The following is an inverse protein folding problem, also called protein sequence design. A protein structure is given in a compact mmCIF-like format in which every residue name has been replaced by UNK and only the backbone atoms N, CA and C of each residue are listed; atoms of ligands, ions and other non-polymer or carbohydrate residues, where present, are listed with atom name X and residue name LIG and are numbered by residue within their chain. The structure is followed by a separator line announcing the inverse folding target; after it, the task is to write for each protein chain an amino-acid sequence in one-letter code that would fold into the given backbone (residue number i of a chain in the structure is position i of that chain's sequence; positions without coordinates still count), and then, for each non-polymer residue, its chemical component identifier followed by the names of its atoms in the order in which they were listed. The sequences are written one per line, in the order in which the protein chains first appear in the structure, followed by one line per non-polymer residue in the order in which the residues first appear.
data_IF_612860060907
#
_entry.id   IF_612860060907
#
_cell.length_a   1.000
_cell.length_b   1.000
_cell.length_c   1.000
_cell.angle_alpha   90.00
_cell.angle_beta   90.00
_cell.angle_gamma   90.00
#
_symmetry.space_group_name_H-M   'P 1'
#
loop_
_entity.id
_entity.type
_entity.pdbx_description
1 polymer ?
#
# COMPACT_ATOMS: atom_id res chain seq x y z
N UNK A 1 -67.43 7.44 12.65
CA UNK A 1 -68.32 6.52 12.79
C UNK A 1 -67.88 4.77 13.43
N UNK A 2 -67.92 4.06 14.23
CA UNK A 2 -67.22 2.73 14.77
C UNK A 2 -68.20 2.43 13.67
N UNK A 3 -67.56 0.82 13.20
CA UNK A 3 -66.94 0.15 14.02
C UNK A 3 -66.44 -1.37 12.68
N UNK A 4 -65.58 -2.00 12.91
CA UNK A 4 -65.09 -3.71 12.86
C UNK A 4 -66.17 -4.17 12.17
N UNK A 5 -65.65 -5.08 11.40
CA UNK A 5 -65.99 -7.02 11.34
C UNK A 5 -65.59 -7.41 10.05
N UNK A 6 -64.76 -8.46 10.48
CA UNK A 6 -64.10 -9.80 10.22
C UNK A 6 -64.83 -10.29 8.62
N UNK A 7 -63.92 -11.09 7.77
CA UNK A 7 -64.34 -12.38 7.26
C UNK A 7 -63.16 -13.41 7.09
N UNK A 8 -64.03 -14.69 7.17
CA UNK A 8 -63.48 -15.62 7.10
C UNK A 8 -62.62 -16.47 6.16
N UNK A 9 -61.45 -17.02 6.62
CA UNK A 9 -61.03 -17.83 5.09
C UNK A 9 -61.94 -19.57 5.88
N UNK A 10 -62.02 -19.77 4.64
CA UNK A 10 -62.89 -20.70 4.37
C UNK A 10 -62.20 -22.08 3.74
N UNK A 11 -61.82 -23.11 4.80
CA UNK A 11 -60.56 -23.64 4.40
C UNK A 11 -61.70 -25.18 4.32
N UNK A 12 -61.57 -25.77 3.14
CA UNK A 12 -62.33 -27.16 2.95
C UNK A 12 -60.90 -28.29 2.49
N UNK A 13 -61.04 -28.93 3.81
CA UNK A 13 -60.40 -30.48 4.22
C UNK A 13 -60.70 -31.23 2.81
N UNK A 14 -60.12 -32.29 2.24
CA UNK A 14 -60.04 -33.57 1.93
C UNK A 14 -58.83 -34.60 1.57
N UNK A 15 -59.16 -35.37 2.60
CA UNK A 15 -58.06 -36.29 3.35
C UNK A 15 -58.50 -37.39 3.16
N UNK A 16 -57.22 -38.13 2.44
CA UNK A 16 -57.53 -40.15 2.02
C UNK A 16 -56.63 -40.18 1.24
N UNK A 17 -55.46 -41.04 1.67
CA UNK A 17 -55.47 -42.32 1.96
C UNK A 17 -54.97 -43.26 0.74
N UNK A 18 -53.89 -43.93 0.49
CA UNK A 18 -52.56 -44.37 0.95
C UNK A 18 -51.85 -45.50 0.31
N UNK A 19 -50.98 -45.25 0.45
CA UNK A 19 -49.94 -47.07 -0.04
C UNK A 19 -48.60 -46.52 -0.12
N UNK A 20 -48.38 -47.36 0.75
CA UNK A 20 -46.37 -47.36 0.46
C UNK A 20 -46.27 -48.38 -0.56
N UNK A 21 -44.60 -48.69 -0.64
CA UNK A 21 -43.46 -48.48 -0.07
C UNK A 21 -41.79 -48.79 -1.37
N UNK A 22 -41.26 -48.18 -1.51
CA UNK A 22 -40.38 -49.13 -1.99
C UNK A 22 -39.02 -47.90 -2.40
N UNK A 23 -37.73 -47.87 -1.52
CA UNK A 23 -35.95 -47.65 -2.37
C UNK A 23 -35.31 -47.06 -0.95
N UNK A 24 -34.51 -47.40 -0.61
CA UNK A 24 -33.49 -46.75 0.24
C UNK A 24 -32.38 -46.37 -0.33
N UNK A 25 -31.83 -44.79 -0.28
CA UNK A 25 -30.16 -44.49 0.43
C UNK A 25 -29.90 -43.39 1.19
N UNK A 26 -30.09 -43.52 2.33
CA UNK A 26 -28.58 -42.98 3.17
C UNK A 26 -27.59 -42.05 2.07
N UNK A 27 -27.21 -41.36 2.99
CA UNK A 27 -26.10 -40.73 3.95
C UNK A 27 -26.00 -39.88 4.65
N UNK A 28 -26.65 -39.53 5.79
CA UNK A 28 -25.93 -38.78 7.25
C UNK A 28 -25.64 -37.52 6.83
N UNK A 29 -25.79 -36.74 8.09
CA UNK A 29 -25.65 -35.94 8.92
C UNK A 29 -24.89 -35.62 9.77
N UNK A 30 -24.25 -35.14 9.93
CA UNK A 30 -23.81 -34.90 11.71
C UNK A 30 -24.07 -33.35 12.29
N UNK A 31 -24.84 -33.30 12.75
CA UNK A 31 -25.14 -32.31 13.64
C UNK A 31 -24.43 -32.35 14.97
N UNK A 32 -24.27 -30.97 15.65
CA UNK A 32 -23.96 -30.60 17.12
C UNK A 32 -24.16 -28.94 16.76
N UNK A 33 -25.37 -28.64 17.47
CA UNK A 33 -25.81 -28.40 18.79
C UNK A 33 -25.07 -26.90 18.85
N UNK A 34 -25.81 -25.72 19.63
CA UNK A 34 -27.20 -25.56 20.08
C UNK A 34 -27.41 -24.09 20.45
N UNK A 35 -28.91 -23.64 20.35
CA UNK A 35 -29.64 -22.45 20.68
C UNK A 35 -29.27 -21.17 19.81
N UNK A 36 -29.79 -20.17 19.79
CA UNK A 36 -31.19 -20.00 20.18
C UNK A 36 -32.02 -19.11 19.48
N UNK A 37 -33.38 -18.87 19.62
CA UNK A 37 -33.76 -18.09 19.04
C UNK A 37 -34.25 -16.78 19.72
N UNK A 38 -34.14 -15.82 18.74
CA UNK A 38 -34.69 -14.53 19.00
C UNK A 38 -34.97 -13.44 17.76
N UNK A 39 -35.82 -13.10 17.40
CA UNK A 39 -36.58 -11.87 16.47
C UNK A 39 -37.79 -10.92 17.18
N UNK A 40 -38.00 -9.95 16.76
CA UNK A 40 -37.00 -8.72 16.43
C UNK A 40 -37.52 -7.44 16.91
N UNK A 41 -37.21 -6.29 16.05
CA UNK A 41 -37.98 -5.04 16.37
C UNK A 41 -37.00 -3.72 16.16
N UNK A 42 -36.95 -3.13 15.03
CA UNK A 42 -37.46 -1.68 14.65
C UNK A 42 -37.03 -0.67 15.57
N UNK A 43 -36.80 0.29 14.69
CA UNK A 43 -36.31 1.48 14.67
C UNK A 43 -34.74 2.03 15.18
N UNK A 44 -34.00 2.66 14.71
CA UNK A 44 -34.14 4.19 14.25
C UNK A 44 -32.70 5.05 14.19
N UNK A 45 -32.34 5.58 13.06
CA UNK A 45 -31.33 6.69 12.94
C UNK A 45 -30.69 6.97 13.95
N UNK A 46 -28.62 6.75 13.86
CA UNK A 46 -28.03 7.74 13.61
C UNK A 46 -26.50 7.15 13.47
N UNK A 47 -26.16 7.71 11.87
CA UNK A 47 -24.75 7.21 12.12
C UNK A 47 -23.73 8.24 12.69
N UNK A 48 -22.57 7.34 13.54
CA UNK A 48 -21.20 8.23 13.45
C UNK A 48 -20.50 7.15 13.45
N UNK A 49 -19.77 7.67 12.14
CA UNK A 49 -18.24 6.70 11.59
C UNK A 49 -17.03 7.26 12.79
N UNK A 50 -16.42 6.85 13.55
CA UNK A 50 -15.09 7.14 13.94
C UNK A 50 -14.53 6.68 12.72
N UNK A 51 -13.84 7.96 12.41
CA UNK A 51 -12.39 6.98 11.38
C UNK A 51 -11.50 7.72 12.82
N UNK A 52 -10.58 5.99 13.07
CA UNK A 52 -9.14 5.68 13.71
C UNK A 52 -8.04 6.05 12.93
N UNK A 53 -7.53 7.15 12.87
CA UNK A 53 -6.28 6.89 11.70
C UNK A 53 -5.51 6.63 12.91
N UNK A 54 -4.86 5.37 12.82
CA UNK A 54 -3.35 5.16 12.94
C UNK A 54 -2.31 5.45 12.35
N UNK A 55 -1.42 6.55 12.76
CA UNK A 55 -0.16 7.08 12.08
C UNK A 55 1.14 6.57 12.66
N UNK A 56 2.01 5.76 12.43
CA UNK A 56 3.13 5.78 12.49
C UNK A 56 3.85 5.44 14.62
N UNK A 57 4.86 4.14 13.92
CA UNK A 57 5.99 4.64 13.73
C UNK A 57 6.33 3.19 13.80
N UNK A 58 7.60 3.46 12.57
CA UNK A 58 8.69 2.18 12.18
C UNK A 58 9.90 2.13 13.14
N UNK A 59 10.19 0.77 14.07
CA UNK A 59 11.36 0.83 14.21
C UNK A 59 12.28 0.19 12.71
N UNK A 60 13.18 1.23 12.63
CA UNK A 60 14.54 1.37 12.27
C UNK A 60 15.41 1.23 13.26
N UNK A 61 16.27 0.39 13.24
CA UNK A 61 17.76 0.31 14.49
C UNK A 61 18.50 0.08 13.81
N UNK A 62 19.20 1.57 13.51
CA UNK A 62 20.86 1.87 12.69
C UNK A 62 21.89 1.13 13.53
N UNK A 63 22.82 0.24 13.91
CA UNK A 63 23.66 0.35 14.23
C UNK A 63 24.33 1.11 14.26
N UNK A 64 25.10 2.19 15.24
CA UNK A 64 25.93 3.30 15.05
C UNK A 64 26.75 3.49 16.40
N UNK A 65 28.12 3.26 16.72
CA UNK A 65 28.18 3.20 17.95
C UNK A 65 28.59 4.34 18.54
N UNK A 66 28.77 4.22 20.27
CA UNK A 66 29.39 5.22 20.97
C UNK A 66 29.97 4.76 22.11
N UNK A 67 31.19 4.58 22.13
CA UNK A 67 31.70 4.52 23.80
C UNK A 67 31.38 5.59 24.50
N UNK A 68 31.13 4.96 25.47
CA UNK A 68 30.83 5.73 26.75
C UNK A 68 30.60 5.19 28.17
N UNK A 69 31.73 5.26 28.78
CA UNK A 69 31.71 4.56 30.37
C UNK A 69 30.74 5.10 31.43
N UNK A 70 30.57 3.51 31.74
CA UNK A 70 30.34 4.04 33.22
C UNK A 70 30.43 2.31 34.27
N UNK A 71 31.23 2.50 34.94
CA UNK A 71 30.46 1.66 36.40
C UNK A 71 32.12 1.59 37.14
N UNK A 72 32.47 1.93 38.51
CA UNK A 72 31.57 1.79 39.19
C UNK A 72 31.58 2.76 40.82
N UNK A 73 30.19 3.36 41.63
CA UNK A 73 30.66 4.66 42.29
C UNK A 73 31.20 2.90 43.74
N UNK A 74 31.96 4.11 44.64
CA UNK A 74 31.29 3.35 46.18
C UNK A 74 32.77 3.02 47.11
N UNK A 75 32.61 3.76 47.77
CA UNK A 75 33.45 3.49 49.51
C UNK A 75 35.06 4.39 49.33
N UNK A 76 34.84 5.44 50.38
CA UNK A 76 34.66 5.55 50.95
C UNK A 76 35.88 5.30 52.58
N UNK A 77 36.32 6.79 52.95
CA UNK A 77 37.55 6.66 53.71
C UNK A 77 38.43 7.64 53.65
N UNK A 78 38.13 9.08 54.35
CA UNK A 78 39.38 10.42 54.25
C UNK A 78 40.12 9.24 55.57
N UNK A 79 41.19 10.02 55.36
CA UNK A 79 42.21 10.39 56.77
C UNK A 79 43.65 11.51 55.87
N UNK A 80 43.58 12.36 56.50
CA UNK A 80 44.45 13.30 56.36
C UNK A 80 45.41 12.56 57.78
N UNK A 81 46.84 12.64 57.62
CA UNK A 81 47.64 12.23 58.52
C UNK A 81 49.15 12.77 57.96
N UNK A 82 49.67 14.15 58.19
CA UNK A 82 50.97 13.93 57.67
C UNK A 82 51.59 13.63 59.66
N UNK A 83 53.00 13.12 58.74
CA UNK A 83 53.96 12.86 60.05
C UNK A 83 55.57 13.11 58.62
N UNK A 84 56.14 14.56 59.51
CA UNK A 84 57.26 14.67 59.54
C UNK A 84 57.81 14.17 60.74
N UNK A 85 58.90 13.04 60.68
CA UNK A 85 59.92 13.17 61.42
C UNK A 85 61.23 12.89 61.34
N UNK A 86 62.04 13.83 61.59
CA UNK A 86 63.52 13.63 61.57
C UNK A 86 64.02 13.05 62.90
N UNK A 87 65.15 12.59 62.13
CA UNK A 87 65.96 11.65 63.51
C UNK A 87 67.43 12.29 63.00
N UNK A 88 67.81 13.78 63.84
CA UNK A 88 69.44 13.78 63.88
C UNK A 88 69.59 13.78 65.62
N UNK A 89 70.30 12.96 65.68
CA UNK A 89 71.05 12.95 67.57
C UNK A 89 72.12 12.20 66.77
N UNK A 90 73.38 12.53 67.44
CA UNK A 90 74.02 13.38 68.69
C UNK A 90 75.04 12.88 68.93
N UNK A 91 75.99 13.34 68.81
CA UNK A 91 77.33 13.72 69.89
C UNK A 91 77.75 12.88 70.64
N UNK A 92 79.90 12.45 70.44
CA UNK A 92 80.12 12.12 71.73
C UNK A 92 80.50 10.79 72.09
N UNK A 93 81.85 10.68 72.34
CA UNK A 93 83.08 11.62 72.61
C UNK A 93 84.70 10.22 72.32
N UNK A 94 85.58 11.06 71.96
CA UNK A 94 86.61 10.96 72.81
C UNK A 94 88.18 10.66 72.54
N UNK A 95 88.76 11.67 71.96
CA UNK A 95 89.86 11.92 71.61
C UNK A 95 90.85 10.28 72.54
N UNK A 96 92.10 10.34 71.65
CA UNK A 96 93.08 9.77 72.35
C UNK A 96 93.83 8.58 70.83
N UNK A 97 95.27 9.31 70.48
CA UNK A 97 96.52 8.47 70.09
C UNK A 97 96.68 8.28 68.80
N UNK A 98 96.71 9.55 67.86
CA UNK A 98 97.72 9.57 66.74
C UNK A 98 98.67 8.27 66.30
N UNK A 99 98.43 7.64 65.26
CA UNK A 99 99.25 6.68 64.52
C UNK A 99 98.67 5.06 64.58
N UNK A 100 97.17 4.66 64.52
CA UNK A 100 96.10 3.77 64.12
C UNK A 100 95.37 3.81 62.78
N UNK A 101 95.03 4.78 62.65
CA UNK A 101 93.94 5.08 61.20
C UNK A 101 93.66 4.58 60.29
N UNK A 102 95.05 4.92 59.32
CA UNK A 102 95.03 4.51 58.23
C UNK A 102 94.42 2.63 57.89
N UNK A 103 94.92 1.61 58.69
CA UNK A 103 94.64 0.19 58.72
C UNK A 103 92.79 -0.03 58.86
N UNK A 104 92.40 0.95 59.92
CA UNK A 104 90.55 0.97 60.06
C UNK A 104 89.66 1.77 59.52
N UNK A 105 90.63 2.51 58.73
CA UNK A 105 89.96 3.03 57.08
C UNK A 105 90.14 2.28 56.35
N UNK A 106 90.74 1.40 55.87
CA UNK A 106 90.91 0.38 54.77
C UNK A 106 90.11 -1.05 55.48
N UNK A 107 90.01 -1.13 56.59
CA UNK A 107 89.11 -2.44 56.57
C UNK A 107 87.78 -1.77 56.52
N UNK A 108 87.68 -0.47 56.75
CA UNK A 108 85.78 -0.36 56.75
C UNK A 108 85.60 -0.06 55.22
N UNK A 109 86.41 0.77 54.85
CA UNK A 109 86.25 0.51 52.94
C UNK A 109 86.03 -0.86 52.54
N UNK A 110 87.10 -1.79 53.17
CA UNK A 110 86.67 -2.92 52.39
C UNK A 110 85.55 -3.69 52.96
N UNK A 111 84.93 -3.63 54.25
CA UNK A 111 83.97 -3.83 54.86
C UNK A 111 82.41 -3.21 54.51
N UNK A 112 82.45 -2.22 53.43
CA UNK A 112 81.51 -1.34 52.76
C UNK A 112 81.81 -1.84 50.88
N UNK A 113 83.00 -2.21 50.83
CA UNK A 113 82.91 -2.61 49.42
C UNK A 113 82.30 -4.41 49.03
N UNK A 114 82.56 -5.11 50.23
CA UNK A 114 81.96 -6.38 50.70
C UNK A 114 80.47 -6.41 50.86
N UNK A 115 79.82 -5.66 51.09
CA UNK A 115 79.12 -4.84 51.60
C UNK A 115 78.01 -4.85 50.26
N UNK A 116 78.38 -4.20 49.41
CA UNK A 116 78.24 -3.50 47.83
C UNK A 116 78.24 -4.80 47.22
N UNK A 117 79.28 -5.73 47.11
CA UNK A 117 79.81 -6.63 46.77
C UNK A 117 78.28 -7.40 46.67
N UNK A 118 77.82 -8.15 47.97
CA UNK A 118 76.88 -8.81 48.52
C UNK A 118 75.59 -8.21 48.11
N UNK A 119 75.32 -6.75 48.05
CA UNK A 119 74.07 -6.59 47.47
C UNK A 119 74.29 -6.04 45.72
N UNK A 120 75.18 -6.44 45.03
CA UNK A 120 75.51 -6.59 44.00
C UNK A 120 74.70 -8.05 43.25
N UNK A 121 74.95 -8.84 44.41
CA UNK A 121 74.83 -10.44 44.44
C UNK A 121 73.27 -10.69 44.39
N UNK A 122 72.80 -10.22 45.60
CA UNK A 122 71.62 -10.51 46.07
C UNK A 122 70.58 -9.25 44.50
N UNK A 123 70.59 -8.40 44.46
CA UNK A 123 70.18 -7.73 42.86
C UNK A 123 70.69 -8.51 41.83
N UNK A 124 71.37 -9.03 41.32
CA UNK A 124 71.36 -10.15 39.97
C UNK A 124 70.78 -11.21 40.77
N UNK A 125 70.85 -11.73 41.62
CA UNK A 125 69.83 -12.78 41.92
C UNK A 125 67.81 -12.98 41.85
N UNK A 126 67.98 -11.58 42.33
CA UNK A 126 66.81 -10.58 42.03
C UNK A 126 66.25 -10.60 40.77
N UNK A 127 67.18 -10.35 39.91
CA UNK A 127 67.23 -9.85 38.69
C UNK A 127 66.48 -11.17 37.55
N UNK A 128 67.58 -12.00 37.99
CA UNK A 128 67.20 -13.60 37.27
C UNK A 128 66.08 -13.77 37.53
N UNK A 129 65.38 -13.88 38.95
CA UNK A 129 64.09 -14.68 39.19
C UNK A 129 63.05 -13.55 38.69
N UNK A 130 63.33 -12.19 38.22
CA UNK A 130 62.05 -11.37 37.48
C UNK A 130 62.68 -11.76 36.34
N UNK A 131 63.40 -11.84 35.77
CA UNK A 131 63.68 -11.92 34.28
C UNK A 131 62.71 -13.90 34.04
N UNK A 132 62.95 -14.92 34.48
CA UNK A 132 61.83 -15.77 34.93
C UNK A 132 60.77 -15.90 35.25
N UNK A 133 60.10 -14.55 36.03
CA UNK A 133 58.68 -14.38 36.14
C UNK A 133 58.10 -13.99 34.93
N UNK A 134 58.90 -13.09 34.34
CA UNK A 134 58.41 -12.48 32.90
C UNK A 134 58.13 -13.33 31.70
N UNK A 135 59.43 -14.08 32.05
CA UNK A 135 59.53 -15.32 30.75
C UNK A 135 58.11 -16.37 30.91
N UNK A 136 57.79 -16.93 32.06
CA UNK A 136 56.53 -17.54 32.60
C UNK A 136 55.49 -17.00 32.47
N UNK A 137 55.29 -15.48 32.94
CA UNK A 137 53.68 -14.72 32.66
C UNK A 137 53.81 -14.69 31.07
N UNK A 138 54.79 -14.84 30.19
CA UNK A 138 54.54 -14.42 29.12
C UNK A 138 54.45 -15.83 27.88
N UNK A 139 54.49 -16.64 28.81
CA UNK A 139 53.89 -18.33 28.28
C UNK A 139 52.98 -18.37 28.85
N UNK A 140 52.62 -18.14 30.31
CA UNK A 140 50.79 -18.05 30.10
C UNK A 140 50.19 -16.73 29.77
N UNK A 141 50.15 -15.65 29.05
CA UNK A 141 50.05 -14.95 28.40
C UNK A 141 50.34 -15.05 27.01
N UNK A 142 50.51 -16.17 26.76
CA UNK A 142 50.28 -16.28 25.20
C UNK A 142 49.41 -16.10 24.42
N UNK A 143 48.68 -15.66 23.35
CA UNK A 143 47.38 -15.87 22.56
C UNK A 143 47.26 -17.32 23.09
N UNK A 144 45.85 -17.54 23.50
CA UNK A 144 45.23 -18.97 23.16
C UNK A 144 45.07 -19.21 21.61
N UNK A 145 45.20 -20.19 21.16
CA UNK A 145 44.75 -20.52 20.14
C UNK A 145 43.77 -20.18 19.66
N UNK A 146 43.49 -19.31 18.62
CA UNK A 146 42.34 -18.92 17.71
C UNK A 146 40.62 -19.49 18.24
N UNK A 147 40.10 -18.93 18.67
CA UNK A 147 38.79 -19.35 18.96
C UNK A 147 38.29 -19.93 17.21
N UNK A 148 38.28 -21.27 16.95
CA UNK A 148 37.54 -21.48 15.19
C UNK A 148 35.72 -21.06 15.59
N UNK A 149 35.62 -19.76 15.05
CA UNK A 149 34.12 -19.39 14.58
C UNK A 149 33.35 -19.94 13.16
N UNK A 150 34.15 -20.52 12.79
CA UNK A 150 33.68 -21.03 11.27
C UNK A 150 32.47 -21.78 11.29
N UNK A 151 31.61 -22.78 12.61
CA UNK A 151 30.87 -23.11 12.45
C UNK A 151 29.99 -22.43 12.51
N UNK A 152 29.75 -21.00 13.51
CA UNK A 152 29.08 -19.86 13.60
C UNK A 152 28.16 -19.24 12.43
N UNK A 153 29.68 -19.46 11.27
CA UNK A 153 29.12 -18.73 10.39
C UNK A 153 28.06 -19.54 9.54
N UNK A 154 28.51 -20.69 9.15
CA UNK A 154 27.34 -21.77 8.87
C UNK A 154 26.18 -21.40 8.96
N UNK A 155 26.16 -21.47 10.84
CA UNK A 155 24.55 -21.24 10.87
C UNK A 155 24.24 -20.03 10.87
N UNK A 156 24.77 -18.91 10.89
CA UNK A 156 24.39 -17.56 10.48
C UNK A 156 23.78 -17.45 8.66
N UNK A 157 24.86 -18.09 8.29
CA UNK A 157 24.20 -18.42 6.72
C UNK A 157 23.44 -19.01 6.37
N UNK A 158 22.74 -20.30 7.26
CA UNK A 158 21.61 -20.80 7.29
C UNK A 158 20.19 -20.17 7.70
N UNK A 159 20.59 -19.51 8.14
CA UNK A 159 19.37 -18.95 9.32
C UNK A 159 19.24 -17.53 8.05
N UNK A 160 20.34 -16.78 7.40
CA UNK A 160 19.99 -15.80 6.59
C UNK A 160 19.16 -16.45 5.35
N UNK A 161 19.43 -17.40 4.94
CA UNK A 161 18.55 -18.09 4.17
C UNK A 161 17.25 -18.72 4.29
N UNK A 162 17.27 -19.03 4.99
CA UNK A 162 15.77 -19.18 6.00
C UNK A 162 15.22 -18.02 6.11
N UNK A 163 15.43 -16.92 6.38
CA UNK A 163 14.89 -16.11 6.30
C UNK A 163 14.27 -15.12 4.42
N UNK A 164 15.33 -15.32 4.56
CA UNK A 164 15.43 -15.19 2.73
C UNK A 164 13.91 -15.56 1.79
N UNK A 165 14.10 -16.99 2.03
CA UNK A 165 13.04 -18.03 1.50
C UNK A 165 11.70 -17.53 2.05
N UNK A 166 11.48 -17.51 3.68
CA UNK A 166 10.47 -16.81 4.26
C UNK A 166 9.87 -15.71 4.19
N UNK A 167 10.80 -14.43 3.18
CA UNK A 167 10.73 -13.27 3.11
C UNK A 167 10.12 -13.63 1.73
N UNK A 168 10.44 -14.18 0.77
CA UNK A 168 9.95 -14.59 -0.94
C UNK A 168 8.74 -15.49 -0.65
N UNK A 169 8.27 -16.26 0.06
CA UNK A 169 7.40 -17.09 0.33
C UNK A 169 6.18 -16.05 0.71
N UNK A 170 6.56 -14.65 1.94
CA UNK A 170 5.41 -13.73 2.09
C UNK A 170 4.94 -13.48 1.22
N UNK A 171 5.91 -12.76 0.34
CA UNK A 171 5.86 -11.96 -1.14
C UNK A 171 4.62 -12.51 -1.82
N UNK A 172 4.87 -14.19 -1.93
CA UNK A 172 3.95 -15.17 -2.55
C UNK A 172 2.77 -15.34 -2.30
N UNK A 173 2.79 -15.14 -0.93
CA UNK A 173 1.02 -15.63 -0.68
C UNK A 173 0.56 -14.09 -0.27
N UNK A 174 0.88 -12.71 -0.51
CA UNK A 174 0.45 -11.64 -0.54
C UNK A 174 0.17 -11.77 -2.01
N UNK A 175 0.71 -12.13 -2.79
CA UNK A 175 -0.31 -11.87 -4.49
C UNK A 175 -0.79 -12.88 -4.47
N UNK A 176 -0.99 -13.89 -3.82
CA UNK A 176 -1.80 -15.11 -4.02
C UNK A 176 -2.71 -14.16 -3.51
N UNK A 177 -3.24 -13.55 -2.19
CA UNK A 177 -4.24 -13.32 -1.40
C UNK A 177 -4.65 -12.02 -2.54
N UNK A 178 -3.76 -10.88 -3.07
CA UNK A 178 -4.25 -10.16 -3.66
C UNK A 178 -5.06 -10.64 -4.99
N UNK A 179 -4.31 -11.78 -5.38
CA UNK A 179 -5.20 -12.47 -6.75
C UNK A 179 -6.63 -12.88 -6.57
N UNK A 180 -6.29 -13.37 -5.28
CA UNK A 180 -8.15 -14.12 -4.63
C UNK A 180 -9.22 -13.24 -4.40
N UNK A 181 -8.39 -11.66 -4.07
CA UNK A 181 -9.27 -10.54 -3.70
C UNK A 181 -9.47 -10.12 -5.16
N UNK A 182 -9.02 -9.46 -5.80
CA UNK A 182 -9.37 -9.70 -7.48
C UNK A 182 -10.35 -10.55 -8.11
N UNK A 183 -10.17 -11.71 -8.17
CA UNK A 183 -10.96 -12.52 -8.94
C UNK A 183 -12.29 -12.65 -7.62
N UNK A 184 -12.44 -12.56 -6.41
CA UNK A 184 -13.85 -12.82 -5.99
C UNK A 184 -14.47 -11.08 -5.99
N UNK A 185 -14.26 -9.63 -6.24
CA UNK A 185 -14.43 -8.75 -6.36
C UNK A 185 -14.94 -8.79 -7.89
N UNK A 186 -14.28 -9.44 -9.07
CA UNK A 186 -15.05 -9.13 -10.36
C UNK A 186 -15.97 -10.64 -10.46
N UNK A 187 -15.87 -11.43 -9.44
CA UNK A 187 -17.43 -12.25 -9.11
C UNK A 187 -18.28 -11.28 -8.24
N UNK A 188 -17.69 -10.64 -7.51
CA UNK A 188 -19.27 -9.32 -7.12
C UNK A 188 -19.62 -8.98 -8.13
N UNK A 189 -18.67 -8.34 -9.16
CA UNK A 189 -19.39 -7.24 -9.61
C UNK A 189 -20.02 -8.01 -11.09
N UNK A 190 -20.02 -9.19 -11.27
CA UNK A 190 -20.33 -9.72 -12.63
C UNK A 190 -22.22 -9.97 -11.36
N UNK A 191 -21.78 -10.57 -10.44
CA UNK A 191 -22.96 -10.85 -9.65
C UNK A 191 -24.18 -10.00 -10.01
N UNK A 192 -23.52 -8.42 -9.02
CA UNK A 192 -24.38 -7.11 -8.82
C UNK A 192 -25.07 -7.56 -10.41
N UNK A 193 -23.92 -7.46 -11.83
CA UNK A 193 -24.65 -6.85 -13.00
C UNK A 193 -26.10 -7.98 -13.40
N UNK A 194 -25.74 -9.15 -12.84
CA UNK A 194 -26.40 -10.24 -13.40
C UNK A 194 -27.65 -9.95 -12.75
N UNK A 195 -27.98 -9.58 -11.64
CA UNK A 195 -28.84 -9.54 -10.31
C UNK A 195 -29.82 -8.01 -11.22
N UNK A 196 -28.77 -6.93 -11.61
CA UNK A 196 -29.65 -6.12 -11.96
C UNK A 196 -30.70 -6.44 -13.23
N UNK A 197 -29.45 -7.07 -14.16
CA UNK A 197 -30.55 -7.70 -15.71
C UNK A 197 -32.03 -8.66 -15.05
N UNK A 198 -31.40 -9.52 -14.15
CA UNK A 198 -32.28 -10.48 -13.68
C UNK A 198 -33.80 -9.52 -13.22
N UNK A 199 -33.46 -9.09 -12.56
CA UNK A 199 -34.34 -7.83 -11.92
C UNK A 199 -35.10 -6.84 -13.32
N UNK A 200 -34.36 -6.22 -14.18
CA UNK A 200 -35.11 -5.75 -15.06
C UNK A 200 -35.59 -6.83 -15.69
N UNK A 201 -35.24 -8.02 -16.19
CA UNK A 201 -35.70 -9.26 -17.00
C UNK A 201 -37.49 -9.65 -15.89
N UNK A 202 -37.10 -9.39 -14.86
CA UNK A 202 -38.60 -9.77 -13.94
C UNK A 202 -39.55 -8.53 -14.03
N UNK A 203 -39.21 -7.35 -14.37
CA UNK A 203 -39.73 -6.44 -14.10
C UNK A 203 -40.60 -6.07 -15.41
N UNK A 204 -40.10 -6.51 -16.40
CA UNK A 204 -40.53 -6.67 -18.05
C UNK A 204 -41.45 -8.16 -18.25
N UNK A 205 -41.02 -8.89 -17.68
CA UNK A 205 -42.18 -10.12 -17.52
C UNK A 205 -43.71 -9.79 -17.05
N UNK A 206 -43.30 -9.15 -15.67
CA UNK A 206 -44.18 -8.15 -15.30
C UNK A 206 -45.41 -7.40 -15.92
N UNK A 207 -44.59 -6.72 -16.30
CA UNK A 207 -45.60 -5.77 -17.20
C UNK A 207 -46.21 -6.22 -18.06
N UNK A 208 -45.28 -7.71 -18.87
CA UNK A 208 -45.94 -8.28 -19.91
C UNK A 208 -47.08 -9.11 -19.80
N UNK A 209 -47.33 -9.82 -18.09
CA UNK A 209 -48.03 -9.65 -17.58
C UNK A 209 -49.58 -9.24 -17.38
N UNK A 210 -49.37 -7.96 -17.37
CA UNK A 210 -50.32 -6.78 -16.92
C UNK A 210 -51.10 -6.77 -18.56
N UNK A 211 -50.10 -6.41 -19.68
CA UNK A 211 -50.72 -5.96 -20.61
C UNK A 211 -51.44 -7.32 -21.14
N UNK A 212 -50.74 -8.56 -20.91
CA UNK A 212 -51.93 -9.69 -21.38
C UNK A 212 -53.28 -9.72 -20.47
N UNK A 213 -53.32 -9.27 -19.44
CA UNK A 213 -54.15 -9.05 -18.41
C UNK A 213 -55.47 -8.07 -19.12
N UNK A 214 -54.97 -7.17 -18.99
CA UNK A 214 -55.43 -6.42 -20.17
C UNK A 214 -56.25 -6.12 -21.54
N UNK A 215 -55.53 -7.17 -22.14
CA UNK A 215 -55.77 -7.51 -23.72
C UNK A 215 -57.25 -8.41 -23.32
N UNK A 216 -56.98 -9.07 -21.93
CA UNK A 216 -57.78 -10.39 -21.83
C UNK A 216 -59.15 -9.94 -21.24
N UNK A 217 -58.90 -9.06 -20.66
CA UNK A 217 -60.31 -7.71 -20.54
C UNK A 217 -61.23 -7.21 -21.81
N UNK A 218 -59.85 -6.85 -22.41
CA UNK A 218 -60.44 -6.16 -23.95
C UNK A 218 -61.27 -7.03 -25.16
N UNK A 219 -60.47 -8.78 -24.88
CA UNK A 219 -61.07 -9.62 -25.41
C UNK A 219 -62.53 -9.44 -24.87
N UNK A 220 -62.35 -9.51 -23.58
CA UNK A 220 -64.02 -10.28 -22.69
C UNK A 220 -64.71 -9.58 -23.26
N UNK A 221 -64.37 -8.48 -23.41
CA UNK A 221 -65.74 -6.86 -23.47
C UNK A 221 -65.95 -7.17 -24.72
N UNK A 222 -65.20 -6.84 -25.72
CA UNK A 222 -65.33 -7.41 -27.45
C UNK A 222 -66.34 -8.19 -27.19
N UNK A 223 -66.34 -9.64 -26.58
CA UNK A 223 -67.15 -10.60 -26.52
C UNK A 223 -68.43 -10.33 -26.42
N UNK A 224 -68.67 -9.63 -25.44
CA UNK A 224 -69.68 -9.20 -24.96
C UNK A 224 -70.26 -8.26 -26.13
N UNK A 225 -69.80 -7.29 -26.36
CA UNK A 225 -70.49 -6.42 -27.44
C UNK A 225 -71.09 -7.73 -28.73
N UNK A 226 -69.90 -7.87 -29.05
CA UNK A 226 -70.70 -9.23 -30.28
C UNK A 226 -71.86 -9.98 -30.18
N UNK A 227 -71.79 -10.26 -28.54
CA UNK A 227 -73.28 -11.42 -28.34
C UNK A 227 -74.03 -10.34 -28.16
N UNK A 228 -74.27 -9.38 -27.70
CA UNK A 228 -75.35 -8.12 -27.41
C UNK A 228 -75.43 -7.91 -29.05
N UNK A 229 -74.88 -7.42 -29.96
CA UNK A 229 -75.35 -7.27 -31.11
C UNK A 229 -75.87 -8.40 -31.91
N UNK A 230 -75.29 -9.57 -31.46
CA UNK A 230 -75.74 -11.09 -32.32
C UNK A 230 -77.61 -11.09 -31.66
N UNK A 231 -77.41 -10.94 -30.11
CA UNK A 231 -78.77 -10.33 -29.26
C UNK A 231 -79.79 -9.83 -29.96
N UNK A 232 -79.77 -8.26 -30.47
CA UNK A 232 -79.89 -7.39 -31.42
C UNK A 232 -80.54 -7.37 -32.45
N UNK A 233 -80.18 -8.00 -33.09
CA UNK A 233 -80.02 -8.86 -34.64
C UNK A 233 -80.96 -9.61 -34.82
N UNK A 234 -80.98 -10.93 -33.42
CA UNK A 234 -81.89 -11.99 -33.62
C UNK A 234 -83.46 -11.05 -33.05
N UNK A 235 -83.67 -10.38 -32.17
CA UNK A 235 -84.42 -9.66 -31.69
C UNK A 235 -85.37 -8.86 -33.07
N UNK A 236 -84.23 -8.25 -33.86
CA UNK A 236 -85.01 -7.61 -35.00
C UNK A 236 -85.46 -8.61 -36.20
N UNK A 237 -85.09 -9.90 -36.36
CA UNK A 237 -85.58 -10.86 -37.05
C UNK A 237 -86.40 -11.58 -37.05
N UNK A 238 -86.89 -11.77 -35.61
CA UNK A 238 -88.12 -12.01 -35.02
C UNK A 238 -89.01 -11.22 -34.92
N UNK A 239 -89.11 -10.11 -35.09
CA UNK A 239 -89.88 -9.03 -34.85
C UNK A 239 -90.37 -9.06 -36.23
N UNK A 240 -88.94 -8.76 -37.14
CA UNK A 240 -89.70 -8.47 -38.54
C UNK A 240 -90.37 -10.09 -38.97
N UNK A 241 -90.36 -11.25 -38.63
CA UNK A 241 -90.76 -12.48 -39.30
C UNK A 241 -92.53 -12.40 -38.35
N UNK A 242 -92.29 -11.91 -37.13
CA UNK A 242 -93.50 -11.62 -36.48
C UNK A 242 -94.51 -10.99 -37.00
N UNK A 243 -94.02 -9.55 -37.65
CA UNK A 243 -94.47 -8.57 -38.27
C UNK A 243 -94.96 -9.35 -39.42
N UNK A 244 -94.14 -9.83 -40.60
CA UNK A 244 -94.24 -10.48 -41.65
C UNK A 244 -95.64 -11.19 -41.62
N UNK A 245 -95.41 -12.09 -40.44
CA UNK A 245 -96.52 -13.29 -40.19
C UNK A 245 -98.03 -12.56 -39.71
N UNK A 246 -97.79 -11.11 -39.30
CA UNK A 246 -99.28 -10.40 -38.81
C UNK A 246 -99.65 -9.83 -40.29
N UNK A 247 -98.87 -9.23 -41.62
CA UNK A 247 -99.23 -9.07 -42.43
C UNK A 247 -99.62 -10.15 -43.65
N UNK A 248 -99.04 -11.27 -43.35
CA UNK A 248 -99.74 -12.27 -44.11
C UNK A 248 -100.55 -12.95 -43.56
N UNK A 249 -101.12 -12.79 -42.25
CA UNK A 249 -102.68 -13.14 -41.75
C UNK A 249 -103.42 -11.98 -42.19
N UNK A 250 -102.65 -11.02 -42.48
CA UNK A 250 -103.75 -9.52 -43.03
C UNK A 250 -104.02 -9.72 -44.41
N UNK A 251 -103.47 -10.38 -45.01
CA UNK A 251 -103.72 -10.34 -46.55
C UNK A 251 -104.48 -12.00 -47.02
N UNK A 252 -104.37 -12.76 -46.10
CA UNK A 252 -105.47 -14.30 -45.55
C UNK A 252 -106.25 -14.02 -45.66
N UNK A 253 -107.35 -12.88 -45.24
CA UNK A 253 -108.74 -13.13 -44.92
C UNK A 253 -109.13 -12.14 -45.90
N UNK A 254 -110.17 -12.34 -46.02
CA UNK A 254 -111.09 -11.84 -46.82
C UNK A 254 -112.10 -11.37 -45.73
N UNK A 255 -112.27 -10.02 -45.19
CA UNK A 255 -112.72 -9.84 -43.80
C UNK A 255 -114.15 -9.72 -44.16
N UNK A 256 -114.96 -10.18 -44.30
CA UNK A 256 -116.35 -9.62 -44.28
C UNK A 256 -116.68 -9.18 -43.01
N UNK A 257 -117.14 -7.93 -43.00
CA UNK A 257 -117.64 -6.98 -41.87
C UNK A 257 -119.05 -7.42 -41.76
N UNK A 258 -118.86 -8.20 -40.45
CA UNK A 258 -120.03 -8.19 -39.50
C UNK A 258 -120.23 -7.09 -37.93
N UNK A 259 -120.53 -6.42 -37.69
CA UNK A 259 -120.63 -4.84 -36.93
C UNK A 259 -120.81 -5.70 -35.48
N UNK A 260 -120.68 -6.77 -34.26
CA UNK A 260 -120.53 -6.27 -33.12
C UNK A 260 -120.38 -5.12 -32.48
N UNK A 261 -121.30 -4.62 -31.35
CA UNK A 261 -121.14 -3.28 -31.06
C UNK A 261 -120.54 -4.15 -29.24
N UNK A 262 -119.23 -4.52 -29.50
CA UNK A 262 -119.15 -4.43 -27.52
C UNK A 262 -118.79 -2.78 -27.44
N UNK A 263 -119.22 -2.95 -25.10
CA UNK A 263 -119.59 -1.23 -25.20
C UNK A 263 -118.52 -0.34 -25.30
N UNK A 264 -118.92 0.83 -25.55
CA UNK A 264 -118.16 1.61 -25.84
C UNK A 264 -116.89 1.96 -25.43
N UNK A 265 -115.85 1.87 -25.51
CA UNK A 265 -114.26 1.74 -25.08
C UNK A 265 -114.37 3.34 -24.43
N UNK A 266 -114.11 3.56 -23.53
CA UNK A 266 -114.01 4.86 -22.60
C UNK A 266 -112.76 5.60 -23.11
N UNK A 267 -113.21 6.51 -24.05
CA UNK A 267 -111.88 7.14 -24.43
C UNK A 267 -111.09 7.75 -23.61
N UNK A 268 -112.04 8.48 -22.73
CA UNK A 268 -111.49 8.69 -21.38
C UNK A 268 -110.10 8.32 -20.56
N UNK A 269 -110.39 7.19 -20.64
CA UNK A 269 -109.31 5.70 -19.74
C UNK A 269 -108.23 5.74 -20.92
N UNK A 270 -108.22 5.36 -22.32
CA UNK A 270 -107.02 5.18 -22.98
C UNK A 270 -106.39 6.44 -22.93
N UNK A 271 -106.90 7.87 -23.41
CA UNK A 271 -106.43 9.44 -23.15
C UNK A 271 -105.18 9.50 -21.94
N UNK A 272 -106.18 8.70 -20.61
CA UNK A 272 -105.27 8.71 -19.26
C UNK A 272 -104.29 7.79 -18.92
N UNK A 273 -104.25 6.71 -19.90
CA UNK A 273 -103.10 5.65 -20.49
C UNK A 273 -101.86 6.15 -21.12
N UNK A 274 -102.79 6.93 -22.23
CA UNK A 274 -101.50 7.90 -22.73
C UNK A 274 -100.97 8.39 -22.39
N UNK A 275 -101.63 9.38 -21.45
CA UNK A 275 -100.88 10.55 -20.85
C UNK A 275 -99.97 9.95 -19.40
N UNK A 276 -100.28 8.83 -18.99
CA UNK A 276 -99.56 8.30 -17.84
C UNK A 276 -98.56 7.92 -18.50
N UNK A 277 -98.37 6.97 -19.59
CA UNK A 277 -97.06 6.39 -20.63
C UNK A 277 -96.30 7.33 -20.85
N UNK A 278 -96.75 8.37 -20.77
CA UNK A 278 -95.81 9.48 -21.99
C UNK A 278 -95.37 10.50 -20.69
N UNK A 279 -96.12 10.29 -19.42
CA UNK A 279 -95.50 10.87 -17.69
C UNK A 279 -94.79 9.55 -17.46
N UNK A 280 -94.66 8.88 -17.46
CA UNK A 280 -93.73 7.25 -17.45
C UNK A 280 -92.39 7.91 -18.04
N UNK A 281 -92.57 8.16 -19.21
CA UNK A 281 -91.48 8.50 -20.53
C UNK A 281 -91.03 9.61 -19.78
N UNK A 282 -91.75 10.12 -20.06
CA UNK A 282 -90.53 11.99 -19.65
C UNK A 282 -90.01 11.44 -18.23
N UNK A 283 -90.62 11.04 -16.85
CA UNK A 283 -89.93 10.57 -15.75
C UNK A 283 -88.85 9.60 -15.65
N UNK A 284 -89.03 8.61 -16.68
CA UNK A 284 -87.73 8.00 -17.17
C UNK A 284 -86.31 8.60 -17.85
N UNK A 285 -86.89 9.58 -18.62
CA UNK A 285 -85.89 10.33 -19.83
C UNK A 285 -85.31 11.14 -18.56
N UNK A 286 -86.01 11.91 -17.66
CA UNK A 286 -85.48 12.52 -16.05
C UNK A 286 -84.52 11.89 -15.64
N UNK A 287 -85.02 10.44 -14.75
CA UNK A 287 -83.80 9.88 -14.17
C UNK A 287 -82.80 9.25 -15.10
N UNK A 288 -83.15 8.86 -16.38
CA UNK A 288 -82.06 8.38 -17.28
C UNK A 288 -80.92 9.32 -17.42
N UNK A 289 -81.44 11.29 -17.88
CA UNK A 289 -80.53 11.88 -18.02
C UNK A 289 -79.91 12.03 -16.81
N UNK A 290 -80.34 12.06 -15.44
CA UNK A 290 -79.63 12.44 -13.92
C UNK A 290 -78.56 11.31 -13.67
N UNK A 291 -78.74 10.13 -13.91
CA UNK A 291 -77.98 9.52 -13.60
C UNK A 291 -77.12 9.09 -15.10
N UNK A 292 -77.06 9.60 -15.98
CA UNK A 292 -75.82 9.98 -16.96
C UNK A 292 -75.15 11.09 -16.26
N UNK A 293 -75.83 12.39 -16.08
CA UNK A 293 -74.70 13.46 -15.63
C UNK A 293 -73.99 12.81 -14.38
N UNK A 294 -74.69 12.39 -13.23
CA UNK A 294 -73.92 11.34 -11.95
C UNK A 294 -72.75 10.53 -12.47
N UNK A 295 -72.97 9.49 -13.52
CA UNK A 295 -72.09 8.81 -13.81
C UNK A 295 -70.92 9.15 -14.24
N UNK A 296 -71.37 10.53 -15.32
CA UNK A 296 -70.25 11.15 -16.00
C UNK A 296 -69.52 12.21 -15.08
N UNK A 297 -70.05 12.97 -14.10
CA UNK A 297 -69.59 13.58 -13.18
C UNK A 297 -68.28 12.89 -11.95
N UNK A 298 -69.15 11.78 -11.75
CA UNK A 298 -68.52 10.35 -11.29
C UNK A 298 -67.09 10.30 -11.73
N UNK A 299 -66.94 9.64 -13.10
CA UNK A 299 -65.83 9.32 -14.14
C UNK A 299 -64.77 10.52 -14.29
N UNK A 300 -65.39 11.88 -14.10
CA UNK A 300 -64.50 13.09 -14.40
C UNK A 300 -63.66 13.15 -12.93
N UNK A 301 -64.83 13.50 -11.55
CA UNK A 301 -64.06 13.13 -10.65
C UNK A 301 -62.98 12.40 -10.07
N UNK A 302 -62.91 11.14 -10.70
CA UNK A 302 -62.16 10.03 -10.28
C UNK A 302 -60.91 10.21 -11.37
N UNK A 303 -61.23 10.56 -12.60
CA UNK A 303 -59.64 11.39 -13.29
C UNK A 303 -58.97 12.22 -13.22
N UNK A 304 -60.15 13.19 -12.58
CA UNK A 304 -59.34 14.63 -11.73
C UNK A 304 -58.66 13.93 -10.70
N UNK A 305 -59.21 13.29 -9.76
CA UNK A 305 -58.38 12.35 -8.54
C UNK A 305 -57.00 11.94 -8.86
N UNK A 306 -56.74 10.70 -10.20
CA UNK A 306 -55.94 10.26 -10.58
C UNK A 306 -54.85 11.00 -11.20
N UNK A 307 -55.29 12.08 -12.13
CA UNK A 307 -54.38 12.87 -12.47
C UNK A 307 -53.51 14.08 -11.13
N UNK A 308 -54.17 14.61 -10.35
CA UNK A 308 -54.29 15.30 -9.43
C UNK A 308 -52.57 14.16 -8.58
N UNK A 309 -52.92 13.23 -7.98
CA UNK A 309 -52.29 11.73 -7.70
C UNK A 309 -50.71 11.95 -8.57
N UNK A 310 -51.02 11.46 -9.75
CA UNK A 310 -49.94 11.67 -10.57
C UNK A 310 -48.98 13.10 -11.02
N UNK A 311 -49.90 13.82 -10.49
CA UNK A 311 -49.25 15.47 -10.65
C UNK A 311 -48.74 15.61 -9.44
N UNK A 312 -49.26 15.05 -8.39
CA UNK A 312 -47.81 15.25 -7.00
C UNK A 312 -47.08 14.38 -6.81
N UNK A 313 -47.34 13.06 -7.50
CA UNK A 313 -46.17 12.14 -7.63
C UNK A 313 -44.86 12.28 -8.30
N UNK A 314 -45.07 12.86 -9.68
CA UNK A 314 -44.67 13.54 -10.64
C UNK A 314 -43.29 14.95 -9.75
N UNK A 315 -44.04 15.82 -9.07
CA UNK A 315 -43.77 16.46 -8.48
C UNK A 315 -42.81 16.44 -6.83
N UNK A 316 -42.78 15.17 -6.65
CA UNK A 316 -42.24 14.52 -5.82
C UNK A 316 -40.92 14.01 -6.17
N UNK A 317 -40.99 13.19 -7.18
CA UNK A 317 -39.58 12.87 -7.84
C UNK A 317 -38.93 13.85 -8.36
N UNK A 318 -39.63 15.09 -9.31
CA UNK A 318 -38.95 16.05 -8.94
C UNK A 318 -37.93 17.05 -8.55
N UNK A 319 -38.61 16.63 -7.00
CA UNK A 319 -37.65 17.26 -5.71
C UNK A 319 -36.76 16.21 -5.14
N UNK A 320 -36.79 15.05 -5.42
CA UNK A 320 -35.93 14.11 -4.84
C UNK A 320 -35.17 14.17 -5.74
N UNK A 321 -35.05 14.43 -7.02
CA UNK A 321 -34.17 14.04 -7.93
C UNK A 321 -32.96 15.60 -7.94
N UNK A 322 -34.08 16.85 -7.67
CA UNK A 322 -33.38 18.02 -7.44
C UNK A 322 -32.23 17.92 -5.84
N UNK A 323 -33.08 17.15 -4.69
CA UNK A 323 -31.96 17.07 -3.70
C UNK A 323 -30.85 15.47 -4.19
N UNK A 324 -31.06 14.84 -5.00
CA UNK A 324 -29.61 14.02 -5.30
C UNK A 324 -28.81 14.76 -6.24
N UNK A 325 -29.54 15.34 -7.02
CA UNK A 325 -27.99 16.61 -8.33
C UNK A 325 -27.62 17.16 -6.78
N UNK A 326 -27.87 18.11 -6.27
CA UNK A 326 -27.39 19.05 -5.04
C UNK A 326 -26.26 17.96 -4.49
N UNK A 327 -27.01 16.77 -3.87
CA UNK A 327 -26.22 15.51 -2.81
C UNK A 327 -24.34 15.92 -3.94
N UNK A 328 -25.17 14.73 -5.05
CA UNK A 328 -23.85 14.59 -6.30
C UNK A 328 -22.95 15.72 -6.50
N UNK A 329 -23.52 17.02 -6.65
CA UNK A 329 -22.76 18.58 -6.58
C UNK A 329 -21.97 18.44 -5.36
N UNK A 330 -22.18 18.34 -4.02
CA UNK A 330 -21.58 18.94 -3.37
C UNK A 330 -20.42 17.62 -2.86
N UNK A 331 -21.24 16.50 -3.39
CA UNK A 331 -19.80 15.45 -3.58
C UNK A 331 -18.53 15.40 -4.28
N UNK A 332 -18.98 16.03 -5.57
CA UNK A 332 -18.48 16.36 -6.64
C UNK A 332 -17.50 17.53 -5.60
N UNK A 333 -17.63 18.66 -5.74
CA UNK A 333 -16.97 19.66 -5.07
C UNK A 333 -15.84 19.53 -3.96
N UNK A 334 -16.43 18.30 -2.70
CA UNK A 334 -15.88 17.64 -1.88
C UNK A 334 -14.72 16.93 -2.56
N UNK A 335 -14.71 16.29 -3.25
CA UNK A 335 -13.88 15.00 -3.85
C UNK A 335 -12.90 16.07 -4.90
N UNK A 336 -13.16 16.85 -5.38
CA UNK A 336 -12.00 17.88 -6.06
C UNK A 336 -11.51 18.97 -5.22
N UNK A 337 -12.33 19.41 -4.06
CA UNK A 337 -11.21 20.02 -2.69
C UNK A 337 -9.97 18.71 -2.32
N UNK A 338 -10.50 17.67 -1.95
CA UNK A 338 -9.87 16.73 -1.63
C UNK A 338 -8.62 16.29 -2.53
N UNK A 339 -8.74 16.26 -3.75
CA UNK A 339 -7.65 15.85 -5.22
C UNK A 339 -6.70 17.26 -4.67
N UNK A 340 -7.66 18.98 -4.86
CA UNK A 340 -6.13 19.70 -4.65
C UNK A 340 -5.43 19.74 -3.25
N UNK A 341 -5.92 19.44 -2.08
CA UNK A 341 -4.82 19.03 -1.06
C UNK A 341 -4.36 18.07 -1.26
N UNK A 342 -4.46 16.63 -1.93
CA UNK A 342 -3.64 15.52 -2.03
C UNK A 342 -2.41 16.33 -3.16
N UNK A 343 -2.45 16.89 -4.19
CA UNK A 343 -1.88 17.50 -5.45
C UNK A 343 -1.31 18.64 -4.44
N UNK A 344 -1.40 19.29 -3.68
CA UNK A 344 -0.31 20.35 -2.60
C UNK A 344 0.25 19.94 -1.95
N UNK A 345 -0.43 18.40 -1.06
CA UNK A 345 0.57 17.60 -0.50
C UNK A 345 1.71 17.04 -1.46
N UNK A 346 1.72 16.58 -2.75
CA UNK A 346 2.61 15.96 -3.52
C UNK A 346 3.36 17.34 -3.79
N UNK A 347 3.03 17.95 -4.20
CA UNK A 347 4.23 18.75 -5.05
C UNK A 347 5.13 19.24 -3.59
N UNK A 348 4.40 20.08 -2.70
CA UNK A 348 5.14 20.15 -0.81
C UNK A 348 5.75 19.35 -0.58
N UNK A 349 5.57 18.00 -1.41
CA UNK A 349 7.11 17.05 -0.68
C UNK A 349 7.87 16.52 -1.55
N UNK A 350 7.68 16.81 -3.01
CA UNK A 350 8.67 17.07 -4.56
C UNK A 350 9.26 18.10 -3.82
N UNK A 351 8.41 19.60 -3.80
CA UNK A 351 9.74 20.56 -3.34
C UNK A 351 10.84 20.41 -2.05
N UNK A 352 10.19 19.54 -0.87
CA UNK A 352 11.11 18.92 -0.06
C UNK A 352 12.43 18.10 -0.36
N UNK A 353 12.14 17.33 -1.34
CA UNK A 353 13.21 16.19 -1.90
C UNK A 353 13.78 16.79 -2.72
N UNK A 354 13.21 17.26 -3.30
CA UNK A 354 14.18 18.42 -4.63
C UNK A 354 15.29 19.59 -3.68
N UNK A 355 14.93 20.37 -2.71
CA UNK A 355 16.00 20.52 -2.04
C UNK A 355 16.73 20.22 -1.21
N UNK A 356 16.49 19.41 -1.04
CA UNK A 356 17.26 17.89 -0.03
C UNK A 356 18.25 17.52 -0.73
N UNK A 357 17.96 17.06 -2.03
CA UNK A 357 18.82 16.65 -3.43
C UNK A 357 19.84 17.45 -3.63
N UNK A 358 19.12 19.10 -3.82
CA UNK A 358 20.18 20.38 -4.19
C UNK A 358 21.56 20.50 -3.14
N UNK A 359 20.78 20.16 -1.89
CA UNK A 359 22.01 20.25 -0.86
C UNK A 359 22.92 19.37 -0.68
N UNK A 360 22.36 18.01 -1.38
CA UNK A 360 23.16 17.20 -1.33
C UNK A 360 23.87 16.91 -2.31
N UNK A 361 23.53 17.11 -3.41
CA UNK A 361 24.57 17.47 -4.77
C UNK A 361 25.83 19.08 -4.57
N UNK A 362 25.10 19.59 -3.99
CA UNK A 362 26.15 20.89 -3.20
C UNK A 362 27.44 20.56 -2.40
N UNK A 363 26.78 19.36 -1.27
CA UNK A 363 28.30 18.65 -0.91
C UNK A 363 28.92 18.14 -1.26
N UNK A 364 28.13 17.16 -2.06
CA UNK A 364 28.89 16.48 -3.58
C UNK A 364 30.20 17.31 -4.29
N UNK A 365 29.52 18.53 -4.78
CA UNK A 365 30.82 19.71 -5.77
C UNK A 365 31.66 19.71 -4.78
N UNK A 366 31.24 20.41 -3.57
CA UNK A 366 32.35 20.87 -2.66
C UNK A 366 33.16 19.50 -2.20
N UNK A 367 32.99 18.41 -2.10
CA UNK A 367 33.94 17.45 -1.66
C UNK A 367 34.87 16.81 -2.92
N UNK A 368 34.37 16.98 -4.24
CA UNK A 368 35.21 16.82 -5.25
C UNK A 368 35.75 17.77 -5.43
N UNK A 369 35.42 19.19 -5.30
CA UNK A 369 36.26 20.13 -5.74
C UNK A 369 37.66 20.12 -4.64
N UNK A 370 37.23 19.80 -3.25
CA UNK A 370 38.50 19.65 -2.39
C UNK A 370 39.08 18.85 -2.29
N UNK A 371 38.92 17.58 -3.32
CA UNK A 371 39.30 16.70 -3.51
C UNK A 371 40.40 17.21 -4.96
N UNK A 372 39.78 17.60 -5.99
CA UNK A 372 40.54 17.91 -7.02
C UNK A 372 41.86 19.09 -6.37
N UNK A 373 41.52 19.44 -5.23
CA UNK A 373 42.34 20.95 -4.94
C UNK A 373 44.01 20.30 -4.30
N UNK A 374 43.18 19.21 -3.88
CA UNK A 374 44.18 18.42 -3.02
C UNK A 374 45.11 17.54 -4.10
N UNK A 375 44.40 16.71 -4.92
CA UNK A 375 45.37 16.52 -6.13
C UNK A 375 45.80 17.28 -6.95
N UNK A 376 46.00 18.77 -6.90
CA UNK A 376 46.86 19.56 -7.81
C UNK A 376 48.01 20.29 -6.74
N UNK A 377 47.44 20.11 -5.61
CA UNK A 377 48.69 20.66 -4.42
C UNK A 377 49.41 19.16 -4.07
N UNK A 378 49.13 17.78 -4.34
CA UNK A 378 50.00 17.07 -4.22
C UNK A 378 50.97 16.86 -5.52
N UNK A 379 50.47 16.81 -6.92
CA UNK A 379 51.32 17.10 -8.22
C UNK A 379 52.04 18.37 -7.87
N UNK A 380 51.91 19.10 -7.56
CA UNK A 380 52.85 20.45 -7.22
C UNK A 380 53.84 20.12 -6.45
N UNK A 381 53.37 19.47 -5.16
CA UNK A 381 54.66 19.11 -4.59
C UNK A 381 55.34 17.64 -5.07
N UNK A 382 55.05 17.10 -5.74
CA UNK A 382 55.87 15.90 -6.42
C UNK A 382 56.43 16.63 -7.60
N UNK A 383 56.51 17.68 -8.05
CA UNK A 383 56.94 18.54 -9.24
C UNK A 383 58.08 19.30 -8.23
N UNK A 384 57.74 20.28 -7.28
CA UNK A 384 58.69 20.63 -6.39
C UNK A 384 59.98 19.55 -6.30
N UNK A 385 59.58 18.20 -5.26
CA UNK A 385 60.25 17.12 -5.11
C UNK A 385 61.06 17.01 -5.85
N UNK A 386 61.14 16.35 -7.50
CA UNK A 386 61.87 16.02 -8.57
C UNK A 386 62.65 17.19 -8.73
N UNK A 387 62.37 18.92 -8.73
CA UNK A 387 63.42 19.84 -9.31
C UNK A 387 64.58 19.64 -7.94
N UNK A 388 63.73 19.72 -6.74
CA UNK A 388 65.06 19.63 -5.18
C UNK A 388 65.74 18.30 -5.35
N UNK A 389 65.43 17.26 -5.69
CA UNK A 389 66.29 16.08 -5.97
C UNK A 389 66.78 15.97 -7.39
N UNK A 390 67.10 16.52 -8.17
CA UNK A 390 67.86 17.23 -9.73
C UNK A 390 68.75 17.73 -8.85
N UNK A 391 68.70 19.46 -8.21
CA UNK A 391 69.36 19.73 -7.41
C UNK A 391 70.60 19.30 -6.57
N UNK A 392 69.87 18.37 -5.64
CA UNK A 392 71.03 17.81 -4.66
C UNK A 392 71.53 16.76 -5.46
N UNK A 393 71.12 15.88 -6.56
CA UNK A 393 71.92 15.03 -7.45
C UNK A 393 73.04 15.84 -7.98
N UNK A 394 72.91 16.91 -8.22
CA UNK A 394 73.73 18.06 -8.73
C UNK A 394 74.57 18.15 -8.00
N UNK A 395 74.18 18.75 -6.87
CA UNK A 395 75.44 19.30 -5.49
C UNK A 395 76.09 18.20 -5.17
N UNK A 396 75.48 16.81 -5.08
CA UNK A 396 76.50 16.01 -4.68
C UNK A 396 77.37 15.16 -6.06
N UNK A 397 77.17 15.57 -6.97
CA UNK A 397 78.03 15.36 -8.29
C UNK A 397 79.40 16.38 -7.87
N UNK A 398 78.87 17.58 -7.96
CA UNK A 398 79.82 18.66 -7.45
C UNK A 398 80.56 17.99 -6.24
N UNK A 399 80.28 17.98 -5.33
CA UNK A 399 81.21 17.47 -4.01
C UNK A 399 81.60 16.57 -4.18
N UNK A 400 81.05 15.43 -4.98
CA UNK A 400 82.46 14.20 -5.54
C UNK A 400 83.37 14.79 -6.37
N UNK A 401 83.35 15.76 -7.15
CA UNK A 401 84.36 16.56 -7.49
C UNK A 401 85.20 16.85 -6.66
N UNK A 402 84.74 17.99 -5.83
CA UNK A 402 85.20 18.44 -4.75
C UNK A 402 86.61 17.88 -4.05
N UNK A 403 85.76 16.90 -3.29
CA UNK A 403 86.71 15.85 -2.75
C UNK A 403 87.56 15.03 -3.97
N UNK A 404 87.06 14.29 -5.00
CA UNK A 404 88.07 14.21 -6.07
C UNK A 404 89.71 15.49 -5.88
N UNK A 405 89.05 16.49 -6.18
CA UNK A 405 90.23 17.18 -6.07
C UNK A 405 90.73 17.12 -4.83
N UNK A 406 90.72 17.62 -3.52
CA UNK A 406 91.09 17.47 -2.16
C UNK A 406 91.65 16.41 -1.97
N UNK A 407 91.21 15.18 -2.49
CA UNK A 407 92.09 13.72 -2.35
C UNK A 407 93.39 14.02 -3.24
N UNK A 408 92.85 14.61 -4.29
CA UNK A 408 94.74 14.37 -4.95
C UNK A 408 95.00 13.62 -6.13
N UNK A 409 93.26 13.50 -6.90
CA UNK A 409 93.62 12.80 -7.94
C UNK A 409 94.41 13.38 -9.31
N UNK A 410 95.15 15.06 -8.95
CA UNK A 410 95.93 15.24 -9.82
C UNK A 410 97.19 14.70 -9.47
N UNK A 411 97.26 13.63 -8.33
CA UNK A 411 98.29 13.00 -8.34
C UNK A 411 98.57 11.95 -9.16
N UNK A 412 97.14 11.18 -9.15
CA UNK A 412 96.98 9.89 -9.68
C UNK A 412 96.69 9.95 -11.62
N UNK A 413 95.98 11.28 -12.05
CA UNK A 413 95.92 11.14 -13.93
C UNK A 413 97.80 12.01 -13.95
N UNK A 414 97.94 12.14 -13.06
CA UNK A 414 99.58 12.88 -13.53
C UNK A 414 100.33 11.16 -13.48
N UNK A 415 100.23 10.53 -12.86
CA UNK A 415 100.63 9.15 -12.38
C UNK A 415 100.32 8.20 -13.95
N UNK A 416 99.13 8.51 -14.26
CA UNK A 416 98.63 7.74 -15.19
C UNK A 416 99.09 8.66 -16.61
N UNK A 417 99.00 8.89 -17.01
CA UNK A 417 99.66 10.54 -18.49
C UNK A 417 101.16 10.35 -18.73
N UNK A 418 101.80 10.36 -17.33
CA UNK A 418 103.67 10.00 -17.07
C UNK A 418 103.45 8.00 -17.26
N UNK A 419 102.71 7.63 -17.06
CA UNK A 419 102.80 6.16 -17.84
C UNK A 419 102.01 5.82 -19.48
N UNK A 420 101.61 6.60 -19.91
CA UNK A 420 101.49 6.55 -21.41
C UNK A 420 100.38 5.41 -21.90
N UNK A 421 99.12 4.84 -20.89
CA UNK A 421 98.06 4.19 -20.96
C UNK A 421 97.28 4.62 -21.96
N UNK A 422 96.89 4.17 -22.90
CA UNK A 422 95.86 4.66 -24.03
C UNK A 422 94.59 3.78 -23.25
N UNK A 423 93.78 4.24 -23.43
CA UNK A 423 92.13 3.90 -22.91
C UNK A 423 91.23 4.17 -23.96
N UNK A 424 90.89 3.08 -24.49
CA UNK A 424 90.07 2.52 -25.92
C UNK A 424 88.71 3.35 -25.24
N UNK A 425 87.81 4.25 -26.11
CA UNK A 425 86.76 4.52 -26.43
C UNK A 425 85.70 3.36 -25.76
N UNK A 426 85.30 3.65 -25.37
CA UNK A 426 83.65 2.75 -25.34
C UNK A 426 82.58 3.74 -25.74
N UNK A 427 82.05 3.24 -26.95
CA UNK A 427 80.44 3.75 -27.10
C UNK A 427 79.91 3.46 -26.09
N UNK A 428 79.30 4.15 -25.67
CA UNK A 428 77.62 4.40 -24.85
C UNK A 428 76.79 3.93 -26.23
N UNK A 429 76.43 2.22 -26.13
CA UNK A 429 75.14 2.28 -26.88
C UNK A 429 73.88 2.64 -25.98
N UNK A 430 73.36 4.14 -26.20
CA UNK A 430 71.85 3.78 -25.63
C UNK A 430 70.95 2.88 -25.44
N UNK A 431 70.25 2.31 -24.23
CA UNK A 431 68.96 1.80 -25.25
C UNK A 431 68.01 2.15 -25.67
N UNK A 432 67.44 1.81 -27.04
CA UNK A 432 66.44 2.03 -27.64
C UNK A 432 65.15 1.78 -26.93
N UNK A 433 64.64 2.71 -26.23
CA UNK A 433 63.19 2.07 -25.91
C UNK A 433 62.02 2.76 -26.92
N UNK A 434 61.10 1.60 -27.21
CA UNK A 434 60.16 1.59 -28.29
C UNK A 434 59.20 2.01 -27.79
N UNK A 435 58.32 3.29 -27.89
CA UNK A 435 57.31 3.88 -27.21
C UNK A 435 55.98 2.85 -27.91
N UNK A 436 54.98 2.59 -27.54
CA UNK A 436 53.94 1.57 -27.82
C UNK A 436 52.60 2.85 -27.73
N UNK A 437 51.93 3.91 -28.80
CA UNK A 437 50.73 4.62 -28.31
C UNK A 437 49.57 3.46 -28.64
N UNK A 438 49.16 3.06 -27.45
CA UNK A 438 48.07 2.37 -27.95
C UNK A 438 46.49 3.49 -27.60
N UNK A 439 45.64 3.48 -29.04
CA UNK A 439 44.68 4.64 -28.54
C UNK A 439 43.46 3.57 -29.25
N UNK A 440 42.63 3.61 -27.89
CA UNK A 440 41.07 3.21 -27.67
C UNK A 440 40.07 4.36 -28.34
N UNK A 441 39.19 3.74 -29.25
CA UNK A 441 37.91 4.25 -29.96
C UNK A 441 36.49 3.63 -29.47
N UNK A 442 35.84 4.39 -28.74
CA UNK A 442 34.43 3.71 -28.35
C UNK A 442 33.92 4.47 -28.38
N UNK A 443 32.63 3.93 -29.36
CA UNK A 443 31.70 4.01 -29.73
C UNK A 443 30.73 4.17 -28.99
N UNK A 444 29.87 5.44 -28.34
CA UNK A 444 28.78 5.45 -27.39
C UNK A 444 27.57 5.89 -28.01
N UNK A 445 26.11 5.10 -27.78
CA UNK A 445 24.98 5.42 -27.76
C UNK A 445 24.11 5.12 -26.91
N UNK A 446 23.35 6.41 -26.28
CA UNK A 446 22.49 6.60 -25.59
C UNK A 446 23.21 5.94 -24.09
N UNK A 447 24.40 6.32 -23.87
CA UNK A 447 25.41 5.93 -22.84
C UNK A 447 25.71 4.35 -22.57
N UNK A 448 25.71 3.59 -23.84
CA UNK A 448 26.20 2.42 -23.46
C UNK A 448 27.30 1.91 -24.70
N UNK A 449 28.22 1.43 -24.52
CA UNK A 449 29.17 1.39 -25.13
C UNK A 449 28.84 0.24 -26.06
N UNK A 450 28.83 0.63 -27.52
CA UNK A 450 28.52 -0.99 -28.58
C UNK A 450 29.65 -1.02 -29.32
N UNK A 451 30.39 -1.05 -29.69
CA UNK A 451 31.65 -0.75 -29.99
C UNK A 451 33.01 -0.26 -29.69
N UNK A 452 34.34 -1.28 -29.20
CA UNK A 452 35.10 -1.02 -28.88
C UNK A 452 36.58 -1.47 -29.78
N UNK A 453 37.24 -0.47 -30.45
CA UNK A 453 38.02 -1.00 -31.30
C UNK A 453 39.70 -0.43 -30.64
N UNK A 454 40.16 -1.55 -30.57
CA UNK A 454 41.87 -0.72 -30.10
C UNK A 454 43.21 -1.00 -31.50
N UNK A 455 43.75 0.39 -31.67
CA UNK A 455 44.78 0.54 -32.36
C UNK A 455 46.04 0.54 -31.55
N UNK A 456 46.43 0.07 -32.03
CA UNK A 456 48.45 0.28 -31.34
C UNK A 456 49.32 0.49 -32.42
N UNK A 457 50.09 1.50 -32.34
CA UNK A 457 51.03 2.18 -33.67
C UNK A 457 52.37 1.97 -32.52
N UNK A 458 53.14 1.30 -32.92
CA UNK A 458 54.49 1.40 -32.75
C UNK A 458 55.32 2.48 -33.53
N UNK A 459 55.90 3.65 -32.58
CA UNK A 459 56.83 3.97 -33.43
C UNK A 459 58.35 4.15 -33.20
N UNK A 460 59.33 3.68 -33.56
CA UNK A 460 60.84 3.15 -33.67
C UNK A 460 61.59 4.57 -33.99
N UNK A 461 62.29 5.16 -32.45
CA UNK A 461 63.16 6.01 -32.01
C UNK A 461 64.57 6.00 -32.64
#
# INVERSE_FOLDING_TARGET
MSTTVRQFSSSTSLKGFGGLPGGSTRLSSVRLGAGGYRAPSVHGASGSYSVSSRIVSGLGSGYGGSYCSSVGGGLGGGFGGGFGAGFGAGFGGGDGILLAGEKETMQNLNDRLAAYLDKVRALEEANTDLEVKIREWYKKQGPGPDRDYSPYYKTIEELRNKVLVATVDNANLLLQIDNARLTADDFRTKFETEQALRLSVEADINGLRRVLDELTLARADLEMQIENLKEELAYLKKNHEEEMNALRGQVGGEISVEMDAAPGIDLTKILAEMREQYESLAEKNRRDAEQWFFSKTEELNREVAINTEQLQSGKTEITELRRTIQSLEIDLQSQLSTKAALEGTLADTEARYGTQLAQLQGLITSVEEQLAELRCDMERQNHEYRVLLDVKTRLEQEIATYRRLLEGEDAQLFLLVSLGITVPSFSIAGPVTTRQIRTIFEEVQDGKVISSREQITQAAH
#
